data_IF_811851851589
#
_entry.id   IF_811851851589
#
_cell.length_a   1.000
_cell.length_b   1.000
_cell.length_c   1.000
_cell.angle_alpha   90.00
_cell.angle_beta   90.00
_cell.angle_gamma   90.00
#
_symmetry.space_group_name_H-M   'P 1'
#
loop_
_entity.id
_entity.type
_entity.pdbx_description
1 polymer ?
#
# COMPACT_ATOMS: atom_id res chain seq x y z
N UNK A 1 -0.35 -2.15 10.11
CA UNK A 1 -0.94 -2.81 8.44
C UNK A 1 -0.38 -4.26 8.12
N UNK A 2 -1.63 -4.70 8.81
CA UNK A 2 -1.42 -6.61 8.46
C UNK A 2 -1.69 -6.82 7.17
N UNK A 3 -2.32 -6.29 6.32
CA UNK A 3 -2.55 -7.25 4.84
C UNK A 3 -2.59 -5.53 3.65
N UNK A 4 -2.31 -6.50 2.79
CA UNK A 4 -2.43 -5.17 1.39
C UNK A 4 -3.56 -4.86 0.93
N UNK A 5 -4.65 -5.45 1.21
CA UNK A 5 -6.15 -4.55 1.02
C UNK A 5 -6.08 -3.85 2.26
N UNK A 6 -5.78 -3.52 3.29
CA UNK A 6 -5.65 -2.12 4.32
C UNK A 6 -4.75 -1.49 4.04
N UNK A 7 -3.76 -1.70 3.67
CA UNK A 7 -2.74 -0.56 2.79
C UNK A 7 -2.96 0.01 1.78
N UNK A 8 -3.84 -0.74 1.00
CA UNK A 8 -5.23 0.17 -0.56
C UNK A 8 -5.80 0.61 -0.34
N UNK A 9 -6.62 0.35 0.96
CA UNK A 9 -7.35 1.26 1.40
C UNK A 9 -6.95 2.47 1.89
N UNK A 10 -5.84 2.54 2.93
CA UNK A 10 -5.19 3.69 3.53
C UNK A 10 -4.39 4.46 2.13
N UNK A 11 -4.36 3.84 0.90
CA UNK A 11 -3.36 4.98 -0.14
C UNK A 11 -4.69 5.35 -0.80
N UNK A 12 -5.71 4.76 -1.06
CA UNK A 12 -6.53 5.40 -1.76
C UNK A 12 -7.98 6.14 -0.55
N UNK A 13 -8.23 5.89 0.48
CA UNK A 13 -9.20 6.71 1.24
C UNK A 13 -8.32 7.74 2.39
N UNK A 14 -6.97 7.16 2.87
CA UNK A 14 -6.19 8.40 3.33
C UNK A 14 -5.08 9.29 1.98
N UNK A 15 -5.42 8.82 1.16
CA UNK A 15 -4.39 9.82 0.11
C UNK A 15 -2.63 9.62 0.83
N UNK A 16 -2.67 8.27 0.92
CA UNK A 16 -1.21 8.17 2.01
C UNK A 16 -0.21 7.84 1.24
N UNK A 17 0.17 8.46 -0.54
CA UNK A 17 1.30 7.86 -1.31
C UNK A 17 2.72 8.04 -0.86
N UNK A 18 2.60 8.35 1.12
CA UNK A 18 3.76 7.45 1.58
C UNK A 18 4.03 6.23 1.53
N UNK A 19 2.67 5.13 1.17
CA UNK A 19 3.19 3.49 1.29
C UNK A 19 3.35 3.71 -0.16
N UNK A 20 2.83 4.08 -1.57
CA UNK A 20 3.19 3.61 -2.76
C UNK A 20 4.70 4.28 -3.26
N UNK A 21 5.70 4.44 -2.40
CA UNK A 21 6.86 5.17 -2.80
C UNK A 21 7.71 5.04 -4.77
N UNK A 22 7.28 4.15 -5.17
CA UNK A 22 7.46 4.06 -6.32
C UNK A 22 6.20 4.53 -7.53
N UNK A 23 5.07 4.69 -7.10
CA UNK A 23 3.67 4.95 -7.50
C UNK A 23 2.94 4.04 -8.40
N UNK A 24 3.14 3.16 -7.56
CA UNK A 24 2.43 1.89 -9.03
C UNK A 24 1.24 1.64 -8.88
N UNK A 25 0.74 2.05 -7.70
CA UNK A 25 -0.35 1.85 -6.90
C UNK A 25 -0.67 0.82 -6.11
N UNK A 26 0.76 -0.07 -5.89
CA UNK A 26 0.55 -1.02 -4.33
C UNK A 26 1.26 -0.51 -3.77
N UNK A 27 0.58 -0.15 -2.42
CA UNK A 27 1.50 0.56 -1.31
C UNK A 27 2.13 -0.92 -0.34
N UNK A 28 3.09 -0.30 0.13
CA UNK A 28 3.83 -0.93 0.69
C UNK A 28 4.71 -2.66 -0.10
N UNK A 29 5.25 -2.53 -1.05
CA UNK A 29 5.33 -3.73 -2.01
C UNK A 29 6.01 -4.86 -0.72
N UNK A 30 6.59 -4.25 0.24
CA UNK A 30 6.96 -5.81 1.12
C UNK A 30 6.00 -6.34 1.63
N UNK A 31 4.79 -5.71 1.79
CA UNK A 31 3.51 -6.55 2.62
C UNK A 31 3.00 -7.07 1.26
N UNK A 32 3.02 -6.27 0.34
CA UNK A 32 2.13 -7.01 -1.08
C UNK A 32 2.86 -7.67 -1.64
N UNK A 33 4.01 -8.07 -1.88
CA UNK A 33 4.87 -8.80 -2.45
C UNK A 33 5.48 -10.43 -2.02
N UNK A 34 5.26 -10.20 -0.55
CA UNK A 34 5.41 -11.80 0.61
C UNK A 34 4.45 -11.79 0.56
N UNK A 35 4.16 -13.45 -0.80
CA UNK A 35 3.15 -14.69 0.04
C UNK A 35 3.33 -15.18 1.36
#
# INVERSE_FOLDING_TARGET
>A
MISCEEAKFYLNQCNLTRLDRDKDGVPCEKLCRSN
#
